data_IF_944474763713
#
_entry.id   IF_944474763713
#
_cell.length_a   1.000
_cell.length_b   1.000
_cell.length_c   1.000
_cell.angle_alpha   90.00
_cell.angle_beta   90.00
_cell.angle_gamma   90.00
#
_symmetry.space_group_name_H-M   'P 1'
#
loop_
_entity.id
_entity.type
_entity.pdbx_description
1 polymer ?
#
# COMPACT_ATOMS: atom_id res chain seq x y z
N UNK A 1 4.81 -36.86 22.37
CA UNK A 1 4.03 -35.57 22.69
C UNK A 1 4.90 -34.65 22.43
N UNK A 2 5.88 -34.13 22.04
CA UNK A 2 6.53 -33.02 22.10
C UNK A 2 7.17 -32.11 20.98
N UNK A 3 6.47 -32.58 19.17
CA UNK A 3 6.78 -32.13 18.31
C UNK A 3 5.58 -30.83 17.92
N UNK A 4 4.74 -30.61 19.16
CA UNK A 4 3.67 -29.66 19.22
C UNK A 4 3.99 -28.58 18.90
N UNK A 5 4.99 -28.23 20.42
CA UNK A 5 5.28 -26.98 20.86
C UNK A 5 6.63 -26.59 20.50
N UNK A 6 7.11 -26.88 19.30
CA UNK A 6 8.55 -26.57 18.92
C UNK A 6 8.03 -24.84 18.05
N UNK A 7 8.89 -24.05 18.23
CA UNK A 7 8.41 -22.97 17.57
C UNK A 7 9.11 -22.77 16.20
N UNK A 8 9.60 -24.10 15.96
CA UNK A 8 9.89 -23.99 14.23
C UNK A 8 8.75 -24.28 13.34
N UNK A 9 7.47 -24.76 13.85
CA UNK A 9 6.47 -25.48 13.61
C UNK A 9 5.88 -24.29 12.78
N UNK A 10 5.46 -24.62 11.33
CA UNK A 10 5.00 -23.68 9.91
C UNK A 10 3.66 -22.62 10.38
N UNK A 11 2.77 -24.04 11.82
CA UNK A 11 1.61 -22.73 12.07
C UNK A 11 1.92 -21.99 13.05
N UNK A 12 2.81 -22.01 14.19
CA UNK A 12 3.37 -20.94 14.81
C UNK A 12 3.93 -19.90 14.09
N UNK A 13 4.48 -19.78 13.50
CA UNK A 13 5.19 -18.95 12.16
C UNK A 13 4.11 -18.16 11.85
N UNK A 14 2.92 -18.62 11.23
CA UNK A 14 1.78 -18.20 10.68
C UNK A 14 0.99 -17.81 11.40
N UNK A 15 0.75 -18.21 12.90
CA UNK A 15 0.49 -17.27 13.88
C UNK A 15 0.72 -16.01 14.23
N UNK A 16 1.87 -16.24 14.11
CA UNK A 16 2.87 -14.93 14.47
C UNK A 16 2.70 -13.56 13.13
N UNK A 17 2.13 -14.44 12.05
CA UNK A 17 2.25 -13.27 10.90
C UNK A 17 0.93 -13.05 11.04
N UNK A 18 0.05 -13.47 11.49
CA UNK A 18 -1.58 -13.19 11.71
C UNK A 18 -1.55 -11.93 12.94
N UNK A 19 -0.73 -12.30 13.51
CA UNK A 19 -0.59 -11.19 15.16
C UNK A 19 0.03 -10.32 14.72
N UNK A 20 1.49 -9.86 13.89
CA UNK A 20 1.68 -9.06 13.23
C UNK A 20 0.95 -8.20 12.75
N UNK A 21 0.51 -8.44 11.96
CA UNK A 21 -0.95 -7.90 10.80
C UNK A 21 -1.88 -7.44 11.56
N UNK A 22 -2.31 -7.78 12.36
CA UNK A 22 -3.66 -7.34 13.42
C UNK A 22 -2.86 -6.51 13.99
N UNK A 23 -1.82 -6.16 14.67
CA UNK A 23 -0.66 -5.48 15.35
C UNK A 23 -0.26 -4.04 14.57
N UNK A 24 -0.24 -4.66 13.18
CA UNK A 24 -0.26 -3.32 12.57
C UNK A 24 -1.07 -2.41 11.93
N UNK A 25 -2.31 -3.05 11.69
CA UNK A 25 -3.56 -3.05 11.46
C UNK A 25 -3.97 -1.61 12.33
N UNK A 26 -4.00 -2.00 14.03
CA UNK A 26 -4.15 -1.67 15.07
C UNK A 26 -3.40 0.18 15.58
N UNK A 27 -1.96 -0.57 15.00
CA UNK A 27 -1.19 1.14 14.31
C UNK A 27 -1.92 1.73 13.42
N UNK A 28 -1.95 1.24 12.52
CA UNK A 28 -2.39 1.94 11.30
C UNK A 28 -3.68 3.08 11.43
N UNK A 29 -4.69 1.95 11.84
CA UNK A 29 -5.99 2.96 12.65
C UNK A 29 -5.53 4.32 13.79
N UNK A 30 -4.70 3.76 14.29
CA UNK A 30 -4.41 4.70 15.87
C UNK A 30 -3.78 5.88 14.85
N UNK A 31 -2.63 5.61 14.30
CA UNK A 31 -1.94 6.92 13.55
C UNK A 31 -2.70 7.36 12.34
N UNK A 32 -4.49 6.96 11.83
CA UNK A 32 -4.69 7.01 10.59
C UNK A 32 -6.00 8.56 11.44
N UNK A 33 -5.78 8.28 12.67
CA UNK A 33 -7.23 9.12 13.55
C UNK A 33 -7.35 10.62 12.71
N UNK A 34 -6.04 10.96 12.63
CA UNK A 34 -6.31 12.67 12.06
C UNK A 34 -5.95 12.38 10.46
N UNK A 35 -7.20 12.39 9.55
CA UNK A 35 -7.12 12.17 8.10
C UNK A 35 -6.10 12.86 7.67
N UNK A 36 -5.37 13.75 7.87
CA UNK A 36 -4.20 14.69 7.03
C UNK A 36 -3.06 13.11 7.52
N UNK A 37 -3.17 12.36 8.78
CA UNK A 37 -1.72 11.49 8.46
C UNK A 37 -2.13 10.59 8.14
N UNK A 38 -3.44 9.20 7.44
CA UNK A 38 -3.59 8.51 6.50
C UNK A 38 -2.56 8.09 5.58
N UNK A 39 -2.05 9.24 5.00
CA UNK A 39 -0.96 8.90 4.42
C UNK A 39 0.42 8.17 4.71
N UNK A 40 0.68 8.96 5.50
CA UNK A 40 2.10 8.85 6.06
C UNK A 40 2.13 7.17 7.11
N UNK A 41 1.07 7.23 7.86
CA UNK A 41 0.42 5.69 8.30
C UNK A 41 0.22 4.88 7.37
N UNK A 42 -0.57 4.97 5.84
CA UNK A 42 0.02 3.78 5.18
C UNK A 42 1.07 3.58 4.52
N UNK A 43 2.33 4.58 4.26
CA UNK A 43 3.77 4.35 4.06
C UNK A 43 4.05 3.68 4.87
N UNK A 44 3.82 3.80 6.31
CA UNK A 44 4.58 3.18 7.28
C UNK A 44 4.08 1.70 7.41
N UNK A 45 2.95 1.38 7.08
CA UNK A 45 2.03 0.05 7.46
C UNK A 45 2.82 -0.42 5.89
N UNK A 46 3.17 0.33 4.66
CA UNK A 46 3.64 -0.72 3.29
C UNK A 46 4.91 -1.16 4.08
N UNK A 47 5.84 -0.18 4.72
CA UNK A 47 7.11 -0.70 5.06
C UNK A 47 7.14 -2.01 5.79
N UNK A 48 6.60 -1.68 7.14
CA UNK A 48 6.64 -2.87 7.84
C UNK A 48 5.94 -4.19 7.11
N UNK A 49 4.98 -4.05 6.19
CA UNK A 49 4.29 -5.49 5.80
C UNK A 49 5.62 -5.54 4.60
N UNK A 50 6.42 -5.38 3.58
CA UNK A 50 7.65 -5.13 2.97
C UNK A 50 8.34 -5.77 3.99
N UNK A 51 8.86 -5.55 5.36
CA UNK A 51 9.66 -5.84 6.34
C UNK A 51 9.31 -7.50 6.67
N UNK A 52 8.10 -7.46 7.05
CA UNK A 52 7.28 -8.99 7.24
C UNK A 52 7.59 -9.99 6.21
N UNK A 53 6.97 -9.28 4.60
CA UNK A 53 7.01 -10.47 3.89
C UNK A 53 8.24 -10.59 3.53
N UNK A 54 9.44 -10.16 4.12
CA UNK A 54 11.15 -10.27 3.38
C UNK A 54 11.56 -11.29 4.57
N UNK A 55 10.95 -11.48 5.96
CA UNK A 55 11.05 -12.76 6.70
C UNK A 55 12.35 -11.81 7.66
N UNK A 56 12.47 -10.48 7.62
CA UNK A 56 13.32 -10.01 8.42
C UNK A 56 12.83 -9.38 9.57
N UNK A 57 12.97 -9.92 10.77
CA UNK A 57 13.08 -9.92 12.12
C UNK A 57 13.08 -8.81 12.36
N UNK A 58 11.71 -7.77 13.04
CA UNK A 58 12.35 -6.44 13.34
C UNK A 58 11.35 -6.27 14.36
N UNK A 59 11.31 -5.07 15.17
CA UNK A 59 10.60 -4.78 16.15
C UNK A 59 9.33 -3.70 15.38
N UNK A 60 8.15 -4.62 15.06
CA UNK A 60 7.45 -4.36 14.35
C UNK A 60 6.57 -2.24 14.73
N UNK A 61 6.74 -2.19 15.93
CA UNK A 61 6.27 -1.00 16.60
C UNK A 61 7.04 0.26 16.11
N UNK A 62 8.60 0.06 16.34
CA UNK A 62 9.38 0.29 16.42
C UNK A 62 9.72 1.42 14.62
N UNK A 63 10.18 0.31 13.87
CA UNK A 63 9.83 0.70 12.56
C UNK A 63 8.70 0.56 12.22
N UNK A 64 7.61 1.09 12.59
CA UNK A 64 6.59 1.67 12.07
C UNK A 64 6.41 3.31 12.49
N UNK A 65 6.98 3.67 13.80
CA UNK A 65 7.10 4.60 14.13
C UNK A 65 8.16 5.44 13.53
N UNK A 66 9.11 4.62 13.47
CA UNK A 66 10.37 5.56 12.76
C UNK A 66 10.05 5.60 11.04
N UNK A 67 9.48 4.73 10.22
CA UNK A 67 8.84 4.78 8.71
C UNK A 67 7.96 5.92 8.67
N UNK A 68 7.07 5.90 9.94
CA UNK A 68 5.73 7.14 9.84
C UNK A 68 6.59 8.42 9.69
N UNK A 69 7.64 8.53 10.82
CA UNK A 69 8.32 9.66 10.65
C UNK A 69 9.34 10.26 9.96
N UNK A 70 9.89 9.48 9.22
CA UNK A 70 10.47 9.90 7.93
C UNK A 70 9.70 10.33 6.65
N UNK A 71 9.02 9.30 6.62
CA UNK A 71 8.13 9.97 5.45
C UNK A 71 6.95 10.63 5.42
N UNK A 72 6.53 11.27 6.94
CA UNK A 72 5.77 12.03 7.32
C UNK A 72 5.19 13.22 6.41
N UNK A 73 6.53 13.67 5.90
CA UNK A 73 5.87 15.11 5.37
C UNK A 73 5.89 14.66 3.81
N UNK A 74 6.63 14.05 2.94
CA UNK A 74 6.35 13.81 1.39
C UNK A 74 5.00 12.36 1.31
N UNK A 75 4.56 11.75 2.57
CA UNK A 75 3.85 11.06 2.49
C UNK A 75 2.24 11.87 2.44
N UNK A 76 2.42 12.76 3.18
CA UNK A 76 1.47 13.68 3.83
C UNK A 76 0.78 14.27 2.34
N UNK A 77 1.88 14.96 1.86
CA UNK A 77 1.76 15.60 0.56
C UNK A 77 1.00 14.84 -0.32
N UNK A 78 1.82 13.83 -0.52
CA UNK A 78 1.57 12.72 -1.72
C UNK A 78 -0.42 12.54 -1.30
N UNK A 79 -0.79 12.16 0.05
CA UNK A 79 -2.16 11.81 0.10
C UNK A 79 -3.07 12.75 0.01
N UNK A 80 -2.76 14.31 0.24
CA UNK A 80 -3.26 15.63 0.09
C UNK A 80 -3.52 15.60 -1.34
N UNK A 81 -2.84 15.98 -2.22
CA UNK A 81 -2.35 15.89 -3.31
C UNK A 81 -3.61 14.55 -4.63
N UNK A 82 -3.34 13.69 -3.80
CA UNK A 82 -4.66 12.12 -4.32
C UNK A 82 -5.65 12.63 -3.81
N UNK A 83 -5.56 12.87 -2.33
CA UNK A 83 -7.31 12.76 -1.68
C UNK A 83 -7.81 14.02 -3.13
N UNK A 84 -7.06 15.23 -3.30
CA UNK A 84 -7.98 16.56 -4.17
C UNK A 84 -8.28 16.12 -5.97
N UNK A 85 -7.19 15.39 -6.15
CA UNK A 85 -7.49 14.85 -7.63
C UNK A 85 -8.54 13.51 -7.64
N UNK A 86 -8.56 12.66 -6.40
CA UNK A 86 -9.79 11.89 -5.82
C UNK A 86 -11.26 12.30 -6.52
N UNK A 87 -11.17 13.28 -5.42
CA UNK A 87 -12.19 14.42 -5.23
C UNK A 87 -13.07 15.11 -6.42
N UNK A 88 -11.71 15.40 -7.74
CA UNK A 88 -11.69 16.16 -8.41
C UNK A 88 -12.94 15.12 -9.40
N UNK A 89 -11.68 14.01 -9.94
CA UNK A 89 -12.42 13.10 -10.59
C UNK A 89 -13.81 12.37 -10.12
N UNK A 90 -14.45 11.97 -8.92
CA UNK A 90 -15.30 11.53 -8.35
C UNK A 90 -16.33 12.75 -8.21
N UNK A 91 -16.09 13.72 -8.76
CA UNK A 91 -16.95 15.04 -9.11
C UNK A 91 -17.55 15.31 -10.62
N UNK A 92 -16.51 15.38 -11.27
CA UNK A 92 -16.51 14.59 -12.75
C UNK A 92 -17.42 13.61 -13.14
N UNK A 93 -16.76 12.52 -12.83
CA UNK A 93 -17.96 11.33 -12.87
C UNK A 93 -19.39 11.47 -12.46
N UNK A 94 -19.88 11.87 -11.41
CA UNK A 94 -21.11 12.31 -11.11
C UNK A 94 -21.59 13.39 -11.85
N UNK A 95 -21.01 14.48 -12.41
CA UNK A 95 -21.48 15.77 -13.11
C UNK A 95 -21.62 14.94 -14.55
N UNK A 96 -20.88 14.47 -15.17
CA UNK A 96 -21.08 13.71 -16.51
C UNK A 96 -22.19 12.37 -16.29
N UNK A 97 -21.94 11.67 -15.09
CA UNK A 97 -22.67 10.72 -15.20
C UNK A 97 -24.67 11.37 -15.17
N UNK A 98 -24.69 12.31 -14.39
CA UNK A 98 -26.14 13.03 -14.75
C UNK A 98 -26.50 14.37 -15.35
N UNK A 99 -25.63 14.12 -16.44
CA UNK A 99 -25.73 15.35 -17.75
C UNK A 99 -26.01 14.22 -18.94
N UNK A 100 -27.18 14.65 -19.19
CA UNK A 100 -28.49 13.88 -20.36
C UNK A 100 -28.17 14.25 -21.58
N UNK A 101 -27.21 13.60 -22.74
CA UNK A 101 -26.92 13.55 -24.05
C UNK A 101 -25.63 13.08 -23.94
N UNK A 102 -25.62 12.67 -25.41
CA UNK A 102 -24.25 12.44 -26.43
C UNK A 102 -23.23 12.87 -25.53
N UNK A 103 -23.07 14.26 -26.00
CA UNK A 103 -21.39 14.42 -25.19
C UNK A 103 -21.28 14.19 -23.75
N UNK A 104 -22.27 14.14 -23.04
CA UNK A 104 -21.92 14.02 -21.69
C UNK A 104 -21.38 12.22 -21.43
N UNK A 105 -22.14 11.18 -22.19
CA UNK A 105 -21.88 10.55 -22.30
C UNK A 105 -20.56 9.60 -22.83
N UNK A 106 -19.49 10.43 -23.82
CA UNK A 106 -18.26 10.78 -23.89
C UNK A 106 -17.32 11.38 -22.78
N UNK A 107 -17.79 12.67 -22.51
CA UNK A 107 -16.66 12.76 -21.22
C UNK A 107 -16.95 11.83 -19.98
N UNK A 108 -17.94 11.47 -19.47
CA UNK A 108 -18.21 10.11 -18.54
C UNK A 108 -17.03 9.04 -18.80
N UNK A 109 -16.75 8.00 -20.22
CA UNK A 109 -16.28 7.34 -20.59
C UNK A 109 -14.67 7.81 -20.25
N UNK A 110 -14.28 8.95 -20.87
CA UNK A 110 -13.10 9.87 -20.72
C UNK A 110 -12.43 9.72 -19.45
N UNK A 111 -12.96 10.71 -18.11
CA UNK A 111 -13.34 10.47 -17.18
C UNK A 111 -12.81 9.48 -16.16
N UNK A 112 -13.75 8.46 -16.63
CA UNK A 112 -13.77 6.98 -16.09
C UNK A 112 -12.42 6.73 -16.53
N UNK A 113 -12.04 6.44 -17.86
CA UNK A 113 -10.49 6.02 -17.95
C UNK A 113 -9.64 6.53 -17.12
N UNK A 114 -9.54 7.98 -17.19
CA UNK A 114 -8.59 8.52 -16.44
C UNK A 114 -8.15 8.45 -14.90
N UNK A 115 -9.55 8.35 -14.19
CA UNK A 115 -9.94 7.72 -13.00
C UNK A 115 -9.18 6.64 -12.37
N UNK A 116 -9.42 5.25 -13.70
CA UNK A 116 -8.64 4.14 -13.94
C UNK A 116 -7.24 4.33 -13.67
N UNK A 117 -6.48 5.01 -14.16
CA UNK A 117 -5.71 5.35 -14.43
C UNK A 117 -4.96 6.06 -13.08
N UNK A 118 -5.85 6.34 -12.39
CA UNK A 118 -5.31 7.63 -11.51
C UNK A 118 -5.00 6.24 -10.24
N UNK A 119 -6.31 5.36 -9.82
CA UNK A 119 -6.39 4.06 -9.04
C UNK A 119 -4.88 3.66 -9.16
N UNK A 120 -4.53 3.04 -10.39
CA UNK A 120 -3.43 2.17 -10.88
C UNK A 120 -2.27 2.93 -9.80
N UNK A 121 -1.78 4.25 -10.62
CA UNK A 121 -1.19 4.52 -9.77
C UNK A 121 -0.97 4.81 -8.40
N UNK A 122 -1.88 5.24 -7.89
CA UNK A 122 -2.43 5.02 -6.52
C UNK A 122 -1.67 4.28 -5.45
N UNK A 123 -2.07 2.83 -6.30
CA UNK A 123 -1.26 1.75 -5.65
C UNK A 123 0.24 1.86 -5.36
N UNK A 124 0.68 2.23 -5.92
CA UNK A 124 2.42 2.04 -6.28
C UNK A 124 2.67 3.43 -5.54
N UNK A 125 2.29 4.43 -5.20
CA UNK A 125 2.61 5.56 -4.48
C UNK A 125 3.58 5.52 -3.24
N UNK A 126 2.39 5.15 -2.80
CA UNK A 126 2.70 4.91 -1.54
C UNK A 126 4.08 3.19 -1.07
N UNK A 127 3.40 2.67 -1.35
CA UNK A 127 4.62 1.43 -1.07
C UNK A 127 5.82 2.32 -1.86
N UNK A 128 6.19 3.06 -2.91
CA UNK A 128 7.42 3.31 -3.32
C UNK A 128 7.98 4.57 -2.41
N UNK A 129 7.12 5.62 -1.73
CA UNK A 129 7.33 6.53 -1.16
C UNK A 129 8.19 5.00 0.52
N UNK A 130 7.81 4.35 0.71
CA UNK A 130 8.28 3.40 1.64
C UNK A 130 9.54 2.44 1.41
N UNK A 131 10.10 2.76 0.45
CA UNK A 131 11.29 1.72 0.25
C UNK A 131 12.21 2.74 -0.33
N UNK A 132 11.45 3.38 -1.29
CA UNK A 132 13.13 4.59 -1.88
C UNK A 132 12.54 5.87 -1.07
N UNK A 133 14.30 6.41 -1.17
CA UNK A 133 14.71 7.60 -0.17
C UNK A 133 14.54 8.39 -1.72
N UNK A 134 13.79 8.50 -2.74
CA UNK A 134 13.58 9.49 -3.52
C UNK A 134 12.76 10.45 -3.72
N UNK A 135 12.84 11.52 -3.93
CA UNK A 135 12.15 12.63 -4.33
C UNK A 135 10.93 12.71 -4.41
N UNK A 136 9.64 13.13 -3.75
CA UNK A 136 8.67 12.72 -4.02
C UNK A 136 7.97 12.91 -5.82
N UNK A 137 8.66 13.54 -6.75
CA UNK A 137 8.75 13.88 -8.21
C UNK A 137 8.76 13.04 -8.87
N UNK A 138 10.47 12.12 -8.47
CA UNK A 138 10.86 11.20 -8.76
C UNK A 138 9.98 9.68 -8.58
N UNK A 139 9.01 9.42 -7.22
CA UNK A 139 8.73 8.38 -6.70
C UNK A 139 7.58 8.41 -7.34
N UNK A 140 6.77 9.60 -7.82
CA UNK A 140 5.29 9.76 -8.68
C UNK A 140 5.53 9.48 -10.13
N UNK A 141 6.53 9.81 -10.99
CA UNK A 141 6.89 9.43 -11.86
C UNK A 141 7.10 7.81 -12.22
N UNK A 142 7.91 7.21 -11.11
CA UNK A 142 8.26 6.11 -10.85
C UNK A 142 7.10 5.18 -11.11
N UNK A 143 5.88 5.59 -9.83
CA UNK A 143 4.40 4.93 -9.79
C UNK A 143 3.69 4.74 -11.04
N UNK A 144 3.81 5.59 -11.83
CA UNK A 144 2.98 5.52 -13.22
C UNK A 144 4.16 5.02 -13.65
N UNK A 145 5.17 5.01 -14.57
CA UNK A 145 5.46 3.65 -15.25
C UNK A 145 5.68 2.79 -14.49
N UNK A 146 5.87 2.11 -13.63
CA UNK A 146 5.38 0.53 -13.02
C UNK A 146 4.19 0.53 -12.96
N UNK A 147 3.07 1.55 -12.97
CA UNK A 147 1.67 0.89 -12.50
C UNK A 147 1.58 0.43 -14.27
N UNK A 148 2.18 0.94 -15.50
CA UNK A 148 1.63 0.95 -16.49
C UNK A 148 2.66 -0.64 -17.30
N UNK A 149 4.19 -0.32 -16.69
CA UNK A 149 4.72 -1.86 -16.99
C UNK A 149 4.75 -2.99 -16.61
N UNK A 150 3.68 -3.13 -15.75
CA UNK A 150 3.17 -4.39 -14.15
C UNK A 150 2.21 -3.98 -14.42
N UNK A 151 1.20 -3.84 -15.54
CA UNK A 151 -0.43 -3.79 -15.39
C UNK A 151 -1.16 -5.08 -14.92
N UNK A 152 -0.33 -6.68 -15.29
CA UNK A 152 -0.66 -7.73 -14.65
C UNK A 152 -1.16 -7.86 -13.53
N UNK A 153 0.12 -7.51 -12.58
CA UNK A 153 0.25 -7.46 -11.59
C UNK A 153 -0.59 -6.39 -10.36
N UNK A 154 -0.82 -5.55 -11.19
CA UNK A 154 -1.67 -4.41 -10.88
C UNK A 154 -3.04 -4.46 -10.72
N UNK A 155 -3.54 -5.43 -11.30
CA UNK A 155 -4.52 -6.32 -11.76
C UNK A 155 -4.57 -7.14 -10.80
N UNK A 156 -4.04 -7.91 -10.18
CA UNK A 156 -3.73 -8.83 -9.12
C UNK A 156 -3.77 -7.84 -7.94
N UNK A 157 -3.29 -7.11 -7.60
CA UNK A 157 -3.41 -6.41 -6.43
C UNK A 157 -4.70 -5.85 -6.05
N UNK A 158 -5.58 -5.40 -7.20
CA UNK A 158 -6.72 -4.69 -7.23
C UNK A 158 -8.09 -5.60 -6.58
N UNK A 159 -7.52 -6.94 -7.45
CA UNK A 159 -8.42 -8.15 -7.15
C UNK A 159 -8.15 -8.62 -6.02
N UNK A 160 -7.20 -8.58 -5.71
CA UNK A 160 -6.74 -9.26 -4.06
C UNK A 160 -7.12 -8.61 -2.90
N UNK A 161 -7.45 -7.30 -3.58
CA UNK A 161 -8.20 -6.77 -2.26
C UNK A 161 -9.93 -6.84 -1.95
N UNK A 162 -9.84 -7.30 -3.14
CA UNK A 162 -12.01 -7.24 -3.36
C UNK A 162 -12.13 -8.62 -2.10
N UNK A 163 -11.44 -9.97 -2.14
CA UNK A 163 -12.18 -10.68 -0.83
C UNK A 163 -11.68 -10.65 0.51
N UNK A 164 -10.85 -9.88 0.59
CA UNK A 164 -10.46 -8.92 1.64
C UNK A 164 -11.65 -8.02 2.10
N UNK A 165 -12.32 -6.90 1.36
CA UNK A 165 -12.95 -6.20 1.73
C UNK A 165 -14.30 -6.67 1.46
N UNK A 166 -15.01 -7.75 1.15
CA UNK A 166 -16.13 -8.41 0.98
C UNK A 166 -16.19 -9.42 1.93
N UNK A 167 -14.82 -10.33 2.71
CA UNK A 167 -15.12 -10.99 4.03
C UNK A 167 -15.46 -10.10 4.83
N UNK A 168 -14.48 -8.81 5.43
CA UNK A 168 -14.58 -7.94 6.43
C UNK A 168 -16.04 -7.06 6.52
N UNK A 169 -16.52 -7.01 5.41
CA UNK A 169 -18.24 -6.47 5.14
C UNK A 169 -18.97 -7.47 5.36
N UNK A 170 -19.23 -8.74 5.26
CA UNK A 170 -20.27 -9.53 5.09
C UNK A 170 -20.13 -10.63 6.40
N UNK A 171 -18.83 -10.64 6.62
CA UNK A 171 -18.59 -12.16 7.41
C UNK A 171 -18.33 -11.80 8.71
N UNK A 172 -17.33 -10.86 8.85
CA UNK A 172 -17.31 -10.79 10.56
C UNK A 172 -16.58 -9.31 10.61
N UNK A 173 -17.14 -8.62 11.55
CA UNK A 173 -16.56 -7.15 11.68
C UNK A 173 -15.31 -6.97 12.08
N UNK A 174 -15.03 -7.88 13.40
CA UNK A 174 -13.52 -7.99 13.78
C UNK A 174 -12.43 -8.07 12.39
N UNK A 175 -13.02 -8.99 11.44
CA UNK A 175 -12.11 -9.09 10.03
C UNK A 175 -11.22 -8.10 9.62
N UNK A 176 -12.32 -6.71 10.11
CA UNK A 176 -11.68 -5.22 9.55
C UNK A 176 -10.21 -5.04 10.21
N UNK A 177 -10.03 -5.97 11.22
CA UNK A 177 -8.90 -5.06 11.79
C UNK A 177 -7.50 -5.86 11.25
N UNK A 178 -7.92 -6.97 10.55
CA UNK A 178 -7.25 -8.11 9.81
C UNK A 178 -6.60 -7.80 8.29
N UNK A 179 -8.16 -6.91 7.80
CA UNK A 179 -7.94 -6.65 6.50
C UNK A 179 -6.74 -5.39 5.70
N UNK A 180 -6.83 -4.58 6.96
CA UNK A 180 -5.66 -3.61 6.20
C UNK A 180 -4.22 -3.95 6.29
N UNK A 181 -3.96 -4.75 7.25
CA UNK A 181 -2.37 -5.21 7.15
C UNK A 181 -2.48 -7.35 6.09
N UNK A 182 -3.75 -7.32 6.34
CA UNK A 182 -3.61 -8.62 5.08
C UNK A 182 -3.52 -8.29 3.69
N UNK A 183 -4.33 -7.03 3.18
CA UNK A 183 -4.03 -6.81 2.08
C UNK A 183 -2.83 -6.25 1.84
N UNK A 184 -2.19 -5.05 2.80
CA UNK A 184 -0.76 -4.72 2.85
C UNK A 184 0.11 -5.62 2.68
N UNK A 185 -0.30 -6.74 3.42
CA UNK A 185 0.91 -7.90 3.59
C UNK A 185 1.08 -8.42 1.70
N UNK A 186 -0.26 -9.31 1.64
CA UNK A 186 -0.31 -9.49 0.16
C UNK A 186 0.21 -8.47 -1.00
N UNK A 187 -0.11 -6.93 -1.13
CA UNK A 187 0.46 -6.43 -1.72
C UNK A 187 1.88 -6.19 -1.57
N UNK A 188 2.53 -5.84 -0.13
CA UNK A 188 4.16 -6.21 -0.19
C UNK A 188 4.52 -7.53 -0.76
N UNK A 189 4.23 -8.81 -0.76
CA UNK A 189 4.42 -9.96 -1.72
C UNK A 189 4.84 -9.52 -2.82
N UNK A 190 3.88 -9.13 -3.57
CA UNK A 190 3.54 -8.68 -4.57
C UNK A 190 4.98 -7.71 -5.35
N UNK A 191 4.84 -6.85 -4.39
CA UNK A 191 5.54 -5.57 -4.85
C UNK A 191 7.13 -5.70 -4.44
N UNK A 192 7.71 -6.60 -3.40
CA UNK A 192 8.91 -7.14 -3.22
C UNK A 192 9.33 -8.12 -4.60
N UNK A 193 8.53 -8.85 -5.04
CA UNK A 193 8.97 -9.35 -6.20
C UNK A 193 9.04 -8.72 -7.46
N UNK A 194 8.27 -8.13 -7.50
CA UNK A 194 7.92 -6.90 -8.76
C UNK A 194 9.39 -6.36 -8.52
N UNK A 195 9.82 -5.53 -7.54
CA UNK A 195 10.89 -4.84 -6.86
C UNK A 195 12.53 -5.52 -7.15
N UNK A 196 12.75 -6.63 -7.38
CA UNK A 196 13.35 -7.67 -7.12
C UNK A 196 13.81 -8.22 -8.72
N UNK A 197 12.90 -7.76 -9.39
CA UNK A 197 13.45 -7.37 -11.10
C UNK A 197 13.72 -6.17 -11.70
N UNK A 198 13.47 -5.03 -11.07
CA UNK A 198 14.32 -3.46 -11.36
C UNK A 198 15.18 -3.55 -10.16
N UNK A 199 16.98 -4.13 -10.37
CA UNK A 199 18.25 -4.11 -9.80
C UNK A 199 18.31 -2.53 -9.34
N UNK A 200 17.48 -2.17 -8.60
CA UNK A 200 16.62 -1.00 -7.49
C UNK A 200 17.81 -1.31 -6.32
N UNK A 201 18.19 -2.49 -5.66
CA UNK A 201 18.36 -2.64 -4.88
C UNK A 201 19.93 -2.27 -3.80
N UNK A 202 20.30 -1.80 -4.62
CA UNK A 202 21.91 -1.48 -4.10
C UNK A 202 22.74 -0.33 -4.24
N UNK A 203 21.96 0.72 -4.90
CA UNK A 203 22.19 2.18 -5.47
C UNK A 203 23.23 3.23 -3.89
N UNK A 204 22.68 2.61 -1.97
CA UNK A 204 23.15 3.27 -1.09
C UNK A 204 23.57 3.38 -0.07
N UNK A 205 23.55 2.11 0.47
CA UNK A 205 24.17 1.43 1.48
C UNK A 205 25.49 0.08 1.72
N UNK A 206 26.93 0.19 0.53
CA UNK A 206 27.71 -0.94 0.47
C UNK A 206 29.03 -0.20 -0.10
N UNK A 207 29.36 1.06 0.69
CA UNK A 207 30.99 2.00 -0.08
C UNK A 207 31.23 3.06 0.93
N UNK A 208 31.34 2.62 2.73
CA UNK A 208 31.96 3.46 3.12
C UNK A 208 32.25 2.98 4.50
N UNK A 209 32.39 1.54 4.88
CA UNK A 209 33.52 1.32 6.01
C UNK A 209 34.45 0.16 5.94
N UNK A 210 34.96 0.73 4.79
CA UNK A 210 36.12 -0.42 5.05
C UNK A 210 37.47 0.57 4.36
N UNK A 211 38.03 1.41 5.18
CA UNK A 211 39.43 2.23 5.04
C UNK A 211 39.66 2.79 6.46
#
# INVERSE_FOLDING_TARGET
MGKMFDMDNPVWRFMGKVTDMFFLTCLWLLFSLPVVTIGAATCALCYCSMTLASNKEGYIREDFVRAFKENFKSATIAWIGMLALGIFFGADLYFYYHLAGGVGTVFFWIFLVLSVIFVFVALYVFPLLAWTDADLKKTLALAFVMSFKNFGWTLLMLTSAAPFITAALFVFWPLLFVSAGGIAYVHAKILTFVFSQYEWRDGGKDGSDND
#
